data_IF_065469646109
#
_entry.id   IF_065469646109
#
_cell.length_a   1.000
_cell.length_b   1.000
_cell.length_c   1.000
_cell.angle_alpha   90.00
_cell.angle_beta   90.00
_cell.angle_gamma   90.00
#
_symmetry.space_group_name_H-M   'P 1'
#
loop_
_entity.id
_entity.type
_entity.pdbx_description
1 polymer ?
#
# COMPACT_ATOMS: atom_id res chain seq x y z
N UNK A 1 -8.64 0.01 -74.52
CA UNK A 1 -7.75 0.44 -73.70
C UNK A 1 -7.01 -0.56 -72.54
N UNK A 2 -6.19 -1.07 -72.83
CA UNK A 2 -5.43 -1.97 -71.33
C UNK A 2 -5.54 -1.25 -70.38
N UNK A 3 -6.21 -1.46 -68.99
CA UNK A 3 -6.06 -0.67 -68.22
C UNK A 3 -5.02 -0.97 -67.25
N UNK A 4 -4.79 -0.20 -66.15
CA UNK A 4 -3.52 0.11 -65.39
C UNK A 4 -3.69 -1.15 -64.18
N UNK A 5 -5.45 -1.73 -64.36
CA UNK A 5 -5.61 -2.55 -63.33
C UNK A 5 -5.32 -4.01 -63.61
N UNK A 6 -5.32 -4.32 -65.29
CA UNK A 6 -5.44 -5.09 -65.65
C UNK A 6 -3.97 -5.75 -65.57
N UNK A 7 -2.81 -4.83 -66.07
CA UNK A 7 -1.16 -4.53 -66.13
C UNK A 7 -0.99 -5.62 -64.88
N UNK A 8 -1.08 -4.83 -63.34
CA UNK A 8 -1.24 -5.38 -62.66
C UNK A 8 -2.16 -6.97 -61.46
N UNK A 9 -2.78 -7.23 -62.30
CA UNK A 9 -3.82 -8.63 -62.49
C UNK A 9 -2.95 -9.36 -62.58
N UNK A 10 -2.40 -9.31 -64.01
CA UNK A 10 -1.19 -10.22 -64.97
C UNK A 10 0.03 -10.29 -64.77
N UNK A 11 0.67 -8.84 -63.84
CA UNK A 11 1.61 -9.46 -62.99
C UNK A 11 1.72 -10.15 -62.02
N UNK A 12 0.16 -10.13 -60.90
CA UNK A 12 -0.06 -10.64 -59.48
C UNK A 12 0.11 -12.12 -60.25
N UNK A 13 -0.81 -12.43 -61.54
CA UNK A 13 -0.52 -13.73 -61.63
C UNK A 13 0.76 -14.26 -62.18
N UNK A 14 1.04 -13.87 -62.94
CA UNK A 14 3.05 -14.23 -62.92
C UNK A 14 3.82 -14.63 -61.79
N UNK A 15 3.56 -13.61 -60.95
CA UNK A 15 4.33 -13.98 -59.59
C UNK A 15 4.15 -15.08 -58.51
N UNK A 16 2.71 -15.10 -58.70
CA UNK A 16 1.86 -16.62 -58.10
C UNK A 16 2.47 -17.39 -58.34
N UNK A 17 2.46 -17.68 -59.61
CA UNK A 17 3.00 -18.90 -60.58
C UNK A 17 4.22 -19.01 -60.26
N UNK A 18 5.28 -18.62 -60.64
CA UNK A 18 6.85 -18.14 -59.83
C UNK A 18 7.07 -18.85 -58.53
N UNK A 19 6.11 -18.33 -57.68
CA UNK A 19 6.28 -18.86 -55.99
C UNK A 19 5.86 -20.00 -56.45
N UNK A 20 4.37 -20.25 -56.80
CA UNK A 20 4.07 -21.78 -56.31
C UNK A 20 5.22 -22.85 -57.32
N UNK A 21 5.35 -22.00 -58.26
CA UNK A 21 6.85 -22.88 -58.60
C UNK A 21 7.96 -23.70 -57.85
N UNK A 22 8.36 -23.05 -56.99
CA UNK A 22 9.34 -22.41 -56.06
C UNK A 22 8.86 -23.24 -55.21
N UNK A 23 8.19 -22.86 -54.48
CA UNK A 23 7.65 -24.10 -53.17
C UNK A 23 7.32 -24.92 -53.62
N UNK A 24 6.08 -25.20 -54.20
CA UNK A 24 5.35 -26.68 -54.32
C UNK A 24 6.10 -27.36 -56.05
N UNK A 25 6.91 -26.80 -56.49
CA UNK A 25 7.49 -27.49 -58.18
C UNK A 25 6.26 -28.02 -58.88
N UNK A 26 4.91 -27.19 -58.66
CA UNK A 26 3.99 -26.94 -59.31
C UNK A 26 3.01 -25.71 -59.74
N UNK A 27 3.58 -25.06 -61.03
CA UNK A 27 2.90 -23.88 -61.38
C UNK A 27 1.76 -23.63 -61.15
N UNK A 28 1.15 -24.82 -61.58
CA UNK A 28 -0.49 -24.87 -62.43
C UNK A 28 -1.00 -25.36 -60.64
N UNK A 29 -1.00 -25.16 -59.59
CA UNK A 29 -1.63 -25.51 -58.19
C UNK A 29 -2.94 -24.40 -58.50
N UNK A 30 -3.92 -25.14 -58.11
CA UNK A 30 -5.45 -24.75 -58.41
C UNK A 30 -5.26 -23.47 -57.16
N UNK A 31 -4.19 -23.96 -55.88
CA UNK A 31 -4.78 -22.92 -54.71
C UNK A 31 -3.19 -22.72 -54.37
N UNK A 32 -3.17 -21.19 -54.03
CA UNK A 32 -1.59 -21.00 -53.92
C UNK A 32 -1.23 -21.14 -52.75
N UNK A 33 0.05 -21.37 -52.51
CA UNK A 33 0.73 -22.41 -51.43
C UNK A 33 0.66 -21.37 -50.38
N UNK A 34 0.42 -20.11 -50.27
CA UNK A 34 0.69 -19.43 -49.17
C UNK A 34 -0.70 -18.54 -49.08
N UNK A 35 -1.66 -19.09 -49.88
CA UNK A 35 -2.87 -18.60 -49.51
C UNK A 35 -3.66 -18.47 -48.35
N UNK A 36 -3.46 -19.86 -47.46
CA UNK A 36 -4.07 -19.43 -46.10
C UNK A 36 -3.16 -18.67 -44.80
N UNK A 37 -2.35 -19.03 -45.10
CA UNK A 37 -1.66 -17.90 -44.14
C UNK A 37 -1.24 -16.88 -44.68
N UNK A 38 -1.92 -16.38 -45.57
CA UNK A 38 -1.57 -15.12 -46.07
C UNK A 38 -2.74 -14.11 -46.04
N UNK A 39 -3.91 -14.81 -45.95
CA UNK A 39 -5.64 -15.19 -45.26
C UNK A 39 -5.57 -14.94 -43.83
N UNK A 40 -4.66 -15.71 -43.40
CA UNK A 40 -4.86 -15.95 -41.67
C UNK A 40 -3.96 -15.01 -41.41
N UNK A 41 -2.89 -14.38 -41.65
CA UNK A 41 -2.01 -12.98 -41.32
C UNK A 41 -3.35 -11.56 -41.59
N UNK A 42 -3.30 -11.65 -42.40
CA UNK A 42 -4.36 -10.52 -42.97
C UNK A 42 -5.81 -10.45 -42.01
N UNK A 43 -6.72 -11.58 -41.82
CA UNK A 43 -7.59 -11.59 -40.59
C UNK A 43 -6.93 -11.60 -39.55
N UNK A 44 -5.40 -12.10 -38.56
CA UNK A 44 -5.17 -11.93 -37.66
C UNK A 44 -4.81 -9.97 -37.49
N UNK A 45 -4.08 -9.66 -38.29
CA UNK A 45 -3.75 -8.09 -38.24
C UNK A 45 -5.12 -7.41 -37.97
N UNK A 46 -6.34 -7.32 -39.10
CA UNK A 46 -7.25 -6.65 -38.59
C UNK A 46 -8.10 -6.94 -37.48
N UNK A 47 -7.89 -8.42 -36.60
CA UNK A 47 -8.72 -8.28 -35.46
C UNK A 47 -7.61 -7.81 -34.73
N UNK A 48 -6.37 -7.98 -34.26
CA UNK A 48 -5.15 -6.76 -33.62
C UNK A 48 -5.48 -5.50 -33.86
N UNK A 49 -5.87 -4.73 -34.78
CA UNK A 49 -6.26 -3.68 -35.06
C UNK A 49 -7.60 -3.12 -34.62
N UNK A 50 -8.60 -4.27 -34.67
CA UNK A 50 -9.99 -3.88 -34.05
C UNK A 50 -10.23 -4.15 -32.76
N UNK A 51 -9.33 -5.02 -31.99
CA UNK A 51 -8.99 -5.14 -30.78
C UNK A 51 -8.35 -3.73 -29.74
N UNK A 52 -7.18 -3.26 -30.09
CA UNK A 52 -6.91 -2.11 -30.36
C UNK A 52 -7.41 -1.01 -30.39
N UNK A 53 -7.93 -0.77 -31.20
CA UNK A 53 -9.21 0.55 -31.28
C UNK A 53 -10.28 0.21 -30.24
N UNK A 54 -10.83 -0.82 -30.21
CA UNK A 54 -11.88 -1.01 -28.86
C UNK A 54 -10.99 -0.55 -27.52
N UNK A 55 -9.67 -1.10 -27.29
CA UNK A 55 -9.57 -0.77 -25.95
C UNK A 55 -8.73 0.28 -25.95
N UNK A 56 -8.32 1.61 -26.69
CA UNK A 56 -8.14 2.87 -26.87
C UNK A 56 -9.19 3.93 -26.16
N UNK A 57 -10.47 3.17 -27.41
CA UNK A 57 -11.61 3.73 -27.59
C UNK A 57 -12.39 3.44 -25.77
N UNK A 58 -12.28 2.04 -25.33
CA UNK A 58 -12.78 1.90 -23.80
C UNK A 58 -11.93 2.36 -22.88
N UNK A 59 -10.38 2.75 -22.76
CA UNK A 59 -9.94 3.83 -21.60
C UNK A 59 -9.94 4.80 -22.09
N UNK A 60 -10.24 5.73 -23.31
CA UNK A 60 -10.70 7.09 -23.53
C UNK A 60 -11.94 7.36 -22.66
N UNK A 61 -13.42 6.81 -22.65
CA UNK A 61 -14.14 6.87 -22.10
C UNK A 61 -14.22 6.37 -20.61
N UNK A 62 -13.57 5.44 -19.78
CA UNK A 62 -13.76 5.23 -18.80
C UNK A 62 -11.67 5.34 -18.58
N UNK A 63 -11.49 6.27 -18.49
CA UNK A 63 -10.29 6.65 -17.67
C UNK A 63 -9.91 6.42 -16.30
N UNK A 64 -9.65 5.64 -16.12
CA UNK A 64 -9.64 4.73 -14.78
C UNK A 64 -8.89 5.48 -13.83
N UNK A 65 -9.61 5.64 -12.92
CA UNK A 65 -9.56 6.05 -11.14
C UNK A 65 -9.45 4.63 -10.66
N UNK A 66 -9.01 4.37 -9.54
CA UNK A 66 -8.85 3.63 -8.41
C UNK A 66 -9.85 4.10 -7.43
N UNK A 67 -11.14 3.93 -7.99
CA UNK A 67 -12.48 4.43 -6.77
C UNK A 67 -12.82 2.99 -5.67
N UNK A 68 -12.38 2.09 -5.42
CA UNK A 68 -12.34 1.02 -4.69
C UNK A 68 -12.34 1.64 -2.84
N UNK A 69 -11.60 3.03 -3.04
CA UNK A 69 -11.56 3.37 -1.52
C UNK A 69 -12.89 4.38 -1.20
N UNK A 70 -14.12 4.12 -2.09
CA UNK A 70 -15.45 4.71 -1.89
C UNK A 70 -16.36 4.18 -1.23
N UNK A 71 -16.34 2.63 -1.10
CA UNK A 71 -16.91 1.57 -1.12
C UNK A 71 -17.25 1.57 0.78
N UNK A 72 -16.81 2.53 1.17
CA UNK A 72 -16.76 2.67 2.97
C UNK A 72 -15.74 3.24 3.77
N UNK A 73 -15.19 3.31 5.02
CA UNK A 73 -14.31 4.16 5.67
C UNK A 73 -13.24 3.24 5.05
N UNK A 74 -12.07 4.16 4.22
CA UNK A 74 -10.89 4.02 3.76
C UNK A 74 -9.77 4.99 4.34
N UNK A 75 -8.47 4.22 4.43
CA UNK A 75 -7.24 5.47 4.54
C UNK A 75 -6.88 5.66 2.73
N UNK A 76 -7.01 6.93 2.56
CA UNK A 76 -6.58 6.79 0.80
C UNK A 76 -5.35 7.91 1.23
N UNK A 77 -4.09 6.95 0.34
CA UNK A 77 -3.15 7.73 -0.01
C UNK A 77 -2.77 8.15 -1.25
N UNK A 78 -2.08 9.13 -1.79
CA UNK A 78 -1.88 9.89 -2.79
C UNK A 78 -0.26 9.52 -3.26
N UNK A 79 -0.42 8.30 -4.21
CA UNK A 79 1.38 8.04 -4.28
C UNK A 79 2.10 9.08 -4.73
N UNK A 80 1.69 10.20 -5.94
CA UNK A 80 2.80 10.94 -6.44
C UNK A 80 2.93 11.79 -4.70
N UNK A 81 2.26 12.29 -3.96
CA UNK A 81 2.60 13.28 -3.43
C UNK A 81 2.73 13.06 -1.93
N UNK A 82 2.58 11.51 -1.71
CA UNK A 82 2.33 10.76 0.03
C UNK A 82 0.97 11.38 1.17
N UNK A 83 0.15 12.82 0.29
CA UNK A 83 -0.80 13.26 1.10
C UNK A 83 -1.90 11.93 1.14
N UNK A 84 -1.97 11.92 2.68
CA UNK A 84 -2.67 11.38 3.51
C UNK A 84 -4.38 12.06 3.46
N UNK A 85 -5.52 10.88 3.08
CA UNK A 85 -6.80 11.76 2.85
C UNK A 85 -7.55 10.19 4.10
N UNK A 86 -8.89 10.66 4.40
CA UNK A 86 -9.75 9.73 5.05
C UNK A 86 -11.39 10.21 4.00
N UNK A 87 -11.68 8.99 4.05
CA UNK A 87 -12.68 8.99 3.41
C UNK A 87 -13.89 7.97 4.24
N UNK A 88 -15.26 8.51 4.74
CA UNK A 88 -15.94 7.73 5.83
C UNK A 88 -17.43 7.72 5.23
N UNK A 89 -17.60 7.65 3.70
CA UNK A 89 -18.74 7.95 3.37
C UNK A 89 -20.14 8.06 3.68
N UNK A 90 -20.03 9.06 4.87
CA UNK A 90 -20.74 10.21 5.75
C UNK A 90 -21.36 11.37 5.05
N UNK A 91 -19.96 12.26 4.32
CA UNK A 91 -20.61 13.33 3.80
C UNK A 91 -20.11 13.83 2.09
N UNK A 92 -19.36 12.51 1.57
CA UNK A 92 -18.85 12.37 0.39
C UNK A 92 -17.77 13.74 -0.03
N UNK A 93 -16.69 13.66 1.21
CA UNK A 93 -15.51 14.78 1.31
C UNK A 93 -14.70 13.81 1.65
N UNK A 94 -13.45 14.10 1.26
CA UNK A 94 -11.72 13.64 1.45
C UNK A 94 -11.35 14.71 3.02
N UNK A 95 -11.27 14.36 4.16
CA UNK A 95 -10.38 14.75 5.28
C UNK A 95 -8.95 14.55 4.87
N UNK A 96 -8.37 15.70 4.93
CA UNK A 96 -6.80 15.10 4.99
C UNK A 96 -6.42 14.79 6.77
N UNK A 97 -5.79 13.89 6.94
CA UNK A 97 -5.65 13.09 7.72
C UNK A 97 -4.08 13.51 8.58
N UNK A 98 -4.24 13.84 10.25
CA UNK A 98 -2.69 14.56 10.27
C UNK A 98 -2.02 12.85 10.94
N UNK A 99 -2.38 11.91 11.10
CA UNK A 99 -1.56 11.29 11.33
C UNK A 99 -2.84 9.68 11.21
N UNK A 100 -1.99 8.26 10.53
CA UNK A 100 -2.03 7.18 10.97
C UNK A 100 -3.34 6.78 12.17
N UNK A 101 -2.48 7.02 13.12
CA UNK A 101 -3.77 6.54 14.28
C UNK A 101 -4.31 7.32 14.50
N UNK A 102 -4.61 8.33 13.97
CA UNK A 102 -6.19 9.37 14.04
C UNK A 102 -7.17 9.16 13.12
N UNK A 103 -6.63 8.20 11.54
CA UNK A 103 -7.12 7.57 10.65
C UNK A 103 -7.57 6.39 11.16
N UNK A 104 -6.92 5.62 11.97
CA UNK A 104 -7.82 4.20 12.79
C UNK A 104 -8.57 4.85 13.77
N UNK A 105 -8.41 5.64 14.45
CA UNK A 105 -9.57 6.09 15.56
C UNK A 105 -11.21 6.48 15.30
N UNK A 106 -10.83 7.16 13.95
CA UNK A 106 -12.06 7.79 13.11
C UNK A 106 -12.85 6.53 12.10
N UNK A 107 -11.44 5.86 11.68
CA UNK A 107 -12.73 5.04 10.11
C UNK A 107 -12.18 3.67 10.59
N UNK A 108 -11.93 3.19 12.36
CA UNK A 108 -12.00 1.79 13.11
C UNK A 108 -10.46 0.97 12.66
N UNK A 109 -10.61 -0.01 13.45
CA UNK A 109 -9.15 -0.97 13.86
C UNK A 109 -8.76 -1.71 12.51
N UNK A 110 -10.32 -1.60 11.31
CA UNK A 110 -9.76 -2.54 10.59
C UNK A 110 -9.42 -1.73 8.89
N UNK A 111 -9.13 -0.49 9.07
CA UNK A 111 -9.30 0.73 8.05
C UNK A 111 -8.64 0.28 6.71
N UNK A 112 -8.92 -0.02 5.55
CA UNK A 112 -8.18 -0.84 4.86
C UNK A 112 -7.49 0.72 3.77
N UNK A 113 -6.49 0.42 3.33
CA UNK A 113 -5.63 1.86 2.71
C UNK A 113 -5.43 1.17 1.33
N UNK A 114 -5.68 2.22 0.58
CA UNK A 114 -5.62 2.70 -0.80
C UNK A 114 -4.48 3.45 -1.29
N UNK A 115 -3.86 2.98 -2.01
CA UNK A 115 -2.93 3.96 -3.04
C UNK A 115 -3.31 3.91 -3.88
N UNK A 116 -3.55 5.44 -4.45
CA UNK A 116 -4.53 6.37 -5.65
C UNK A 116 -3.53 7.26 -6.15
N UNK A 117 -3.75 7.23 -7.52
CA UNK A 117 -3.02 8.43 -8.12
C UNK A 117 -3.72 9.41 -7.55
N UNK A 118 -3.25 10.99 -8.26
CA UNK A 118 -3.51 12.29 -7.94
C UNK A 118 -4.89 12.60 -8.85
N UNK A 119 -4.97 11.86 -10.33
CA UNK A 119 -6.10 12.04 -10.88
C UNK A 119 -7.21 11.60 -10.34
N UNK A 120 -7.75 10.39 -9.97
CA UNK A 120 -8.51 9.40 -8.75
C UNK A 120 -9.15 10.57 -7.89
N UNK A 121 -8.47 11.64 -7.48
CA UNK A 121 -8.93 12.63 -6.15
C UNK A 121 -9.39 13.87 -6.88
N UNK A 122 -9.33 14.16 -8.19
CA UNK A 122 -9.77 15.29 -8.41
C UNK A 122 -11.24 16.20 -8.71
N UNK A 123 -12.38 14.69 -8.86
CA UNK A 123 -13.71 15.29 -9.20
C UNK A 123 -14.23 15.11 -7.42
N UNK A 124 -13.50 15.28 -6.45
CA UNK A 124 -13.29 14.57 -4.63
C UNK A 124 -13.24 16.29 -4.10
N UNK A 125 -14.39 16.55 -3.27
CA UNK A 125 -14.02 17.79 -2.25
C UNK A 125 -13.09 17.14 -1.32
N UNK A 126 -12.08 18.61 -1.21
CA UNK A 126 -11.10 18.48 0.28
C UNK A 126 -12.25 19.13 1.31
N UNK A 127 -11.98 18.81 2.54
CA UNK A 127 -12.81 19.04 3.63
C UNK A 127 -11.61 19.63 4.54
N UNK A 128 -12.04 20.37 5.41
CA UNK A 128 -10.54 20.18 7.04
C UNK A 128 -10.17 19.36 6.92
N UNK A 129 -9.27 19.40 7.79
CA UNK A 129 -8.15 18.37 8.14
C UNK A 129 -8.30 17.84 9.64
N UNK A 130 -8.75 16.60 9.55
CA UNK A 130 -8.77 15.85 10.45
C UNK A 130 -7.62 15.24 11.76
N UNK A 131 -8.38 14.95 12.87
CA UNK A 131 -7.01 14.55 13.61
C UNK A 131 -6.01 15.05 14.89
N UNK A 132 -5.52 14.14 15.50
CA UNK A 132 -4.88 14.18 17.23
C UNK A 132 -3.80 15.05 16.58
N UNK A 133 -3.51 16.28 16.82
CA UNK A 133 -1.77 16.94 16.67
C UNK A 133 -0.91 16.13 17.87
N UNK A 134 0.34 15.51 17.41
CA UNK A 134 1.40 14.96 17.40
C UNK A 134 1.36 13.61 17.86
N UNK A 135 0.21 13.06 17.82
CA UNK A 135 -0.42 11.17 17.76
C UNK A 135 0.62 10.62 16.72
N UNK A 136 0.75 9.69 17.14
CA UNK A 136 2.08 8.54 16.24
C UNK A 136 1.69 8.53 15.07
N UNK A 137 2.28 8.27 14.27
CA UNK A 137 2.14 7.61 12.61
C UNK A 137 2.23 5.89 12.89
N UNK A 138 3.22 5.69 13.72
CA UNK A 138 3.23 4.06 13.73
C UNK A 138 2.67 3.65 14.76
N UNK A 139 1.58 2.49 14.72
CA UNK A 139 1.27 1.83 15.45
C UNK A 139 1.61 0.27 15.97
N UNK A 140 2.30 0.15 16.66
CA UNK A 140 2.60 -0.88 17.30
C UNK A 140 1.53 -2.14 16.26
N UNK A 141 2.16 -3.76 15.86
CA UNK A 141 1.09 -4.52 16.04
C UNK A 141 0.94 -5.58 17.24
N UNK A 142 -0.24 -5.73 17.34
CA UNK A 142 -0.71 -6.34 18.75
C UNK A 142 0.33 -7.60 19.52
N UNK A 143 0.94 -8.05 18.57
CA UNK A 143 2.27 -8.74 19.52
C UNK A 143 3.60 -8.13 19.85
N UNK A 144 3.39 -6.70 19.59
CA UNK A 144 4.55 -5.85 20.13
C UNK A 144 4.28 -5.22 21.05
N UNK A 145 2.65 -5.40 21.82
CA UNK A 145 2.36 -4.78 22.91
C UNK A 145 3.32 -5.27 24.15
N UNK A 146 3.99 -4.55 24.90
CA UNK A 146 4.74 -4.99 25.86
C UNK A 146 3.49 -5.09 26.80
N UNK A 147 3.45 -6.18 27.33
CA UNK A 147 2.41 -6.64 28.51
C UNK A 147 3.61 -7.00 29.68
N UNK A 148 4.70 -6.74 29.55
CA UNK A 148 5.70 -7.12 30.59
C UNK A 148 5.39 -6.23 32.25
N UNK A 149 5.71 -6.27 33.67
CA UNK A 149 5.68 -5.46 34.46
C UNK A 149 6.12 -4.20 34.04
N UNK A 150 5.47 -3.26 34.66
CA UNK A 150 6.19 -1.49 34.83
C UNK A 150 6.98 -1.51 36.09
N UNK A 151 7.91 -1.37 36.36
CA UNK A 151 8.30 -0.79 38.05
C UNK A 151 8.81 0.77 37.77
N UNK A 152 8.26 1.35 39.05
CA UNK A 152 9.16 2.38 39.43
C UNK A 152 9.54 3.02 40.38
N UNK A 153 10.62 2.68 40.73
CA UNK A 153 11.28 3.10 41.79
C UNK A 153 11.75 4.64 42.37
N UNK A 154 11.33 5.17 43.23
CA UNK A 154 12.29 6.18 43.85
C UNK A 154 12.98 6.05 44.92
N UNK A 155 14.24 6.49 44.98
CA UNK A 155 15.41 6.98 46.12
C UNK A 155 15.51 8.16 46.32
N UNK A 156 16.06 8.53 47.78
CA UNK A 156 16.27 9.63 48.42
C UNK A 156 17.59 9.84 47.74
N UNK A 157 17.77 11.17 48.87
CA UNK A 157 19.47 11.64 48.38
C UNK A 157 20.49 10.68 49.09
N UNK A 158 20.46 10.09 50.33
CA UNK A 158 21.12 9.17 50.58
C UNK A 158 20.58 7.80 50.59
N UNK A 159 20.27 6.98 49.11
CA UNK A 159 20.16 5.94 48.50
C UNK A 159 18.49 5.44 48.95
N UNK A 160 18.48 4.06 48.37
CA UNK A 160 17.56 3.23 48.42
C UNK A 160 17.12 2.76 50.16
N UNK A 161 16.39 3.23 51.12
CA UNK A 161 15.78 3.32 52.13
C UNK A 161 15.53 1.77 52.30
N UNK A 162 15.72 1.43 53.70
CA UNK A 162 15.62 -0.09 54.09
C UNK A 162 14.35 -0.53 53.76
N UNK A 163 13.29 0.38 54.23
CA UNK A 163 11.80 -0.14 54.08
C UNK A 163 11.04 1.26 53.41
N UNK A 164 10.13 0.74 52.83
CA UNK A 164 9.12 1.38 52.15
C UNK A 164 7.92 1.53 53.26
N UNK A 165 7.56 1.11 53.88
CA UNK A 165 6.63 1.11 54.81
C UNK A 165 6.68 1.57 55.99
N UNK A 166 7.99 2.50 56.46
CA UNK A 166 8.38 3.43 57.30
C UNK A 166 7.79 4.81 56.98
N UNK A 167 7.52 5.34 58.52
CA UNK A 167 7.34 6.93 58.34
C UNK A 167 8.53 7.62 57.87
N UNK A 168 8.20 8.40 57.54
CA UNK A 168 9.47 9.15 56.70
C UNK A 168 10.19 10.03 57.72
N UNK A 169 11.38 9.41 57.48
CA UNK A 169 12.63 9.79 59.00
C UNK A 169 12.79 11.51 58.96
N UNK A 170 12.77 11.80 57.30
CA UNK A 170 12.74 13.48 57.10
C UNK A 170 11.98 14.03 56.35
N UNK A 171 11.06 15.02 56.17
CA UNK A 171 10.75 15.42 54.68
C UNK A 171 11.36 16.73 54.40
N UNK A 172 12.77 16.31 54.46
CA UNK A 172 13.67 17.89 54.03
C UNK A 172 13.88 17.58 52.19
N UNK A 173 12.63 18.24 51.62
CA UNK A 173 13.24 18.18 49.80
C UNK A 173 14.57 19.31 50.03
N UNK A 174 15.57 18.90 50.47
CA UNK A 174 16.87 19.55 50.47
C UNK A 174 18.18 19.53 49.43
N UNK A 175 17.38 17.99 49.34
CA UNK A 175 18.37 17.26 47.55
C UNK A 175 17.62 16.55 46.82
N UNK A 176 18.16 16.72 45.58
CA UNK A 176 17.48 15.59 44.88
C UNK A 176 18.05 14.22 44.89
N UNK A 177 16.51 13.40 45.06
CA UNK A 177 16.58 11.59 44.58
C UNK A 177 16.98 11.35 43.40
N UNK A 178 16.33 9.91 43.13
CA UNK A 178 16.56 9.75 41.88
C UNK A 178 15.37 8.63 41.43
N UNK A 179 14.74 9.23 40.21
CA UNK A 179 13.44 8.08 39.79
C UNK A 179 13.98 7.42 38.92
N UNK A 180 14.18 5.92 38.98
CA UNK A 180 14.58 4.60 38.09
C UNK A 180 13.12 4.29 37.52
N UNK A 181 12.98 4.01 36.10
CA UNK A 181 12.03 3.53 35.83
C UNK A 181 12.08 2.25 35.08
N UNK A 182 11.66 0.63 35.06
CA UNK A 182 12.23 -0.57 34.95
C UNK A 182 10.90 -0.85 33.86
N UNK A 183 11.55 -1.16 32.90
CA UNK A 183 10.35 -2.03 31.96
C UNK A 183 10.83 -3.75 31.82
N UNK A 184 10.18 -4.66 31.88
CA UNK A 184 9.53 -5.88 31.20
C UNK A 184 11.19 -6.86 31.92
N UNK A 185 11.54 -6.20 33.18
CA UNK A 185 11.93 -7.28 34.49
C UNK A 185 10.88 -7.36 35.47
N UNK A 186 11.13 -8.65 36.43
CA UNK A 186 9.98 -9.09 37.20
C UNK A 186 11.02 -8.22 38.52
N UNK A 187 10.02 -7.50 39.60
CA UNK A 187 10.82 -7.45 40.53
C UNK A 187 10.80 -8.29 41.33
N UNK A 188 11.92 -9.16 41.49
CA UNK A 188 11.86 -9.89 42.52
C UNK A 188 11.84 -9.27 43.78
N UNK A 189 10.78 -8.71 44.31
CA UNK A 189 10.96 -8.05 45.88
C UNK A 189 10.17 -9.36 46.72
N UNK A 190 11.09 -10.14 47.21
CA UNK A 190 11.28 -10.98 48.22
C UNK A 190 11.85 -10.67 49.50
N UNK A 191 10.25 -9.44 50.15
CA UNK A 191 10.76 -8.77 51.22
C UNK A 191 11.75 -9.85 52.15
N UNK A 192 13.05 -9.17 52.34
CA UNK A 192 14.31 -10.16 53.49
C UNK A 192 13.31 -10.19 54.93
N UNK A 193 12.94 -11.35 55.06
CA UNK A 193 12.77 -11.32 56.92
C UNK A 193 13.61 -11.11 57.33
N UNK A 194 13.31 -10.17 58.84
CA UNK A 194 14.05 -9.73 60.36
C UNK A 194 15.31 -10.99 60.13
N UNK A 195 15.28 -11.53 60.05
CA UNK A 195 16.30 -12.87 60.54
C UNK A 195 17.39 -13.51 59.34
N UNK A 196 16.93 -12.55 57.75
CA UNK A 196 17.57 -13.12 56.62
C UNK A 196 18.46 -12.10 56.09
N UNK A 197 19.70 -12.40 55.26
CA UNK A 197 19.89 -11.17 54.38
C UNK A 197 20.79 -11.96 53.03
N UNK A 198 20.83 -10.83 52.15
CA UNK A 198 21.61 -11.07 50.71
C UNK A 198 22.25 -11.01 50.46
N UNK A 199 23.49 -11.60 50.60
CA UNK A 199 24.83 -11.45 49.66
C UNK A 199 24.76 -11.36 48.33
N UNK A 200 24.97 -10.20 47.80
CA UNK A 200 25.12 -9.36 46.65
C UNK A 200 26.66 -9.52 46.37
N UNK A 201 27.07 -10.32 45.34
CA UNK A 201 28.32 -10.08 44.92
C UNK A 201 28.64 -9.92 43.34
N UNK A 202 29.42 -8.59 43.41
CA UNK A 202 30.16 -8.04 42.19
C UNK A 202 30.88 -8.78 41.29
#
# INVERSE_FOLDING_TARGET
MQSKRDQVQAHSFMMGRLSSGLLTASPDAPESPLGRTTRGVVFGLLFTVLIGAGTVVYGLLRPGGNDGWRDGPHLVVNRETGARYLWTDTDGVLHPVRNYTSARLIGGSDLPTEDVGTASLRDVPVGGPVGIPGAPDGLPAAGQLDGGPWNMCVTGPDGAGPSTSGTPTSSAVEKAGATTLVAGAPVDATAIAADRGVLVRG
#
